data_IF_751993084361
#
_entry.id   IF_751993084361
#
_cell.length_a   1.000
_cell.length_b   1.000
_cell.length_c   1.000
_cell.angle_alpha   90.00
_cell.angle_beta   90.00
_cell.angle_gamma   90.00
#
_symmetry.space_group_name_H-M   'P 1'
#
loop_
_entity.id
_entity.type
_entity.pdbx_description
1 polymer ?
#
# COMPACT_ATOMS: atom_id res chain seq x y z
N UNK A 1 -16.23 -27.41 -15.03
CA UNK A 1 -15.72 -26.63 -14.32
C UNK A 1 -14.12 -27.30 -13.84
N UNK A 2 -12.77 -27.35 -14.12
CA UNK A 2 -11.76 -27.96 -13.25
C UNK A 2 -12.49 -27.56 -11.89
N UNK A 3 -12.19 -28.79 -10.87
CA UNK A 3 -11.70 -28.34 -10.08
C UNK A 3 -10.98 -27.86 -9.50
N UNK A 4 -10.76 -26.61 -8.59
CA UNK A 4 -9.29 -25.86 -8.32
C UNK A 4 -8.55 -27.08 -6.80
N UNK A 5 -7.56 -27.84 -7.21
CA UNK A 5 -6.83 -28.78 -6.52
C UNK A 5 -6.37 -27.83 -5.26
N UNK A 6 -6.04 -28.66 -4.20
CA UNK A 6 -6.17 -27.74 -2.62
C UNK A 6 -4.70 -28.89 -2.10
N UNK A 7 -4.02 -28.08 -1.43
CA UNK A 7 -3.03 -28.34 -0.52
C UNK A 7 -3.77 -29.82 0.03
N UNK A 8 -4.63 -29.76 0.46
CA UNK A 8 -5.43 -31.74 0.91
C UNK A 8 -5.19 -32.38 -0.21
N UNK A 9 -5.58 -32.22 -1.21
CA UNK A 9 -5.65 -33.02 -2.43
C UNK A 9 -4.23 -33.19 -2.78
N UNK A 10 -3.18 -32.32 -2.92
CA UNK A 10 -2.40 -32.80 -2.93
C UNK A 10 -1.20 -33.66 -1.94
N UNK A 11 -1.41 -33.63 -0.80
CA UNK A 11 -0.98 -34.54 0.13
C UNK A 11 -2.17 -35.82 0.31
N UNK A 12 -3.13 -35.78 -0.40
CA UNK A 12 -3.39 -37.27 -0.64
C UNK A 12 -3.12 -38.43 -1.78
N UNK A 13 -2.91 -37.19 -3.05
CA UNK A 13 -2.46 -37.66 -4.15
C UNK A 13 -1.10 -38.35 -3.95
N UNK A 14 -0.54 -37.70 -3.28
CA UNK A 14 0.86 -38.05 -3.35
C UNK A 14 1.12 -38.69 -1.90
N UNK A 15 0.40 -39.36 -0.79
CA UNK A 15 0.76 -39.60 -0.17
C UNK A 15 1.67 -39.32 1.11
N UNK A 16 1.45 -37.96 1.44
CA UNK A 16 2.50 -37.57 2.67
C UNK A 16 1.34 -36.32 2.79
N UNK A 17 1.81 -35.63 4.05
CA UNK A 17 1.22 -34.83 5.26
C UNK A 17 1.11 -33.41 4.50
N UNK A 18 0.05 -32.70 5.06
CA UNK A 18 -0.70 -31.28 4.34
C UNK A 18 0.61 -30.67 4.85
N UNK A 19 1.60 -30.68 6.03
CA UNK A 19 2.45 -30.01 6.65
C UNK A 19 3.96 -30.27 5.39
N UNK A 20 4.32 -31.77 5.05
CA UNK A 20 5.12 -32.36 4.30
C UNK A 20 4.92 -30.96 3.24
N UNK A 21 3.78 -31.29 2.26
CA UNK A 21 3.13 -30.69 1.22
C UNK A 21 3.67 -28.64 1.35
N UNK A 22 3.23 -28.33 2.35
CA UNK A 22 3.55 -26.78 2.58
C UNK A 22 4.66 -26.38 2.79
N UNK A 23 5.60 -27.59 3.33
CA UNK A 23 7.33 -27.13 3.72
C UNK A 23 8.02 -27.53 2.07
N UNK A 24 7.53 -28.33 1.83
CA UNK A 24 8.36 -28.49 0.59
C UNK A 24 7.74 -27.71 -0.73
N UNK A 25 6.52 -26.74 -0.83
CA UNK A 25 6.07 -25.81 -1.80
C UNK A 25 6.96 -24.84 -1.48
N UNK A 26 7.19 -24.34 -0.15
CA UNK A 26 8.24 -23.26 0.42
C UNK A 26 9.29 -22.95 0.74
N UNK A 27 10.12 -24.76 -0.26
CA UNK A 27 11.51 -24.62 -0.09
C UNK A 27 12.49 -24.99 1.20
N UNK A 28 11.45 -25.44 1.94
CA UNK A 28 12.31 -26.13 3.27
C UNK A 28 13.29 -26.92 3.22
N UNK A 29 14.21 -26.95 3.92
CA UNK A 29 15.41 -27.96 4.06
C UNK A 29 15.27 -29.01 4.94
N UNK A 30 13.97 -29.01 5.75
CA UNK A 30 13.85 -30.01 6.50
C UNK A 30 12.74 -31.30 5.53
N UNK A 31 12.58 -30.86 4.39
CA UNK A 31 11.94 -32.26 3.11
C UNK A 31 13.11 -32.21 2.68
N UNK A 32 13.26 -33.83 2.18
CA UNK A 32 14.62 -34.31 1.17
C UNK A 32 14.37 -34.02 -0.08
N UNK A 33 15.49 -33.98 -1.03
CA UNK A 33 15.87 -32.77 -2.23
C UNK A 33 14.29 -33.89 -3.18
N UNK A 34 14.33 -35.54 -3.10
CA UNK A 34 13.36 -35.72 -3.75
C UNK A 34 11.72 -35.79 -3.72
N UNK A 35 11.88 -35.73 -2.35
CA UNK A 35 10.11 -35.33 -1.93
C UNK A 35 9.84 -34.14 -2.42
N UNK A 36 10.21 -33.05 -2.26
CA UNK A 36 10.22 -31.62 -2.62
C UNK A 36 10.12 -31.64 -4.03
N UNK A 37 10.89 -31.86 -5.18
CA UNK A 37 10.53 -32.57 -6.40
C UNK A 37 9.54 -32.44 -6.73
N UNK A 38 9.49 -33.66 -6.28
CA UNK A 38 8.14 -34.91 -6.95
C UNK A 38 6.57 -33.39 -6.47
N UNK A 39 6.46 -33.32 -5.10
CA UNK A 39 5.62 -32.12 -4.83
C UNK A 39 5.72 -31.04 -6.02
N UNK A 40 6.34 -30.13 -6.01
CA UNK A 40 6.67 -28.71 -6.55
C UNK A 40 6.33 -29.37 -8.35
N UNK A 41 6.66 -30.62 -8.64
CA UNK A 41 6.25 -30.84 -10.25
C UNK A 41 4.92 -30.93 -9.99
N UNK A 42 4.07 -31.81 -9.39
CA UNK A 42 2.81 -32.34 -8.91
C UNK A 42 1.91 -31.24 -9.07
N UNK A 43 2.34 -29.78 -7.81
CA UNK A 43 1.88 -28.85 -7.97
C UNK A 43 2.17 -27.79 -8.79
N UNK A 44 2.89 -27.80 -10.00
CA UNK A 44 3.25 -27.10 -11.32
C UNK A 44 1.80 -27.87 -11.85
N UNK A 45 2.20 -28.74 -12.22
CA UNK A 45 1.33 -29.56 -13.24
C UNK A 45 0.14 -29.47 -13.00
N UNK A 46 -0.57 -29.15 -11.99
CA UNK A 46 -1.92 -29.09 -11.51
C UNK A 46 -2.19 -27.07 -11.66
N UNK A 47 -1.36 -26.58 -11.93
CA UNK A 47 -0.93 -25.15 -12.01
C UNK A 47 -1.75 -24.71 -10.16
N UNK A 48 -1.32 -25.71 -8.73
CA UNK A 48 -1.85 -25.08 -7.65
C UNK A 48 -1.22 -23.90 -7.39
N UNK A 49 -1.87 -22.96 -6.81
CA UNK A 49 -1.61 -21.76 -6.41
C UNK A 49 -2.21 -21.37 -4.86
N UNK A 50 -1.08 -21.37 -4.04
CA UNK A 50 -0.79 -21.69 -2.50
C UNK A 50 -2.83 -20.45 -2.61
N UNK A 51 -3.62 -20.52 -1.62
CA UNK A 51 -4.76 -19.74 -0.98
C UNK A 51 -4.04 -18.40 -0.27
N UNK A 52 -3.37 -17.27 -0.62
CA UNK A 52 -3.13 -15.94 0.44
C UNK A 52 -3.90 -15.89 1.27
N UNK A 53 -5.18 -16.20 1.53
CA UNK A 53 -6.54 -15.30 2.13
C UNK A 53 -5.76 -16.72 3.63
N UNK A 54 -6.35 -18.13 2.91
CA UNK A 54 -5.70 -18.75 4.53
C UNK A 54 -4.35 -18.59 4.86
N UNK A 55 -3.45 -18.25 4.35
CA UNK A 55 -2.00 -17.86 4.58
C UNK A 55 -2.04 -16.36 4.91
N UNK A 56 -2.99 -15.67 5.09
CA UNK A 56 -2.61 -14.46 5.88
C UNK A 56 -3.48 -14.61 7.11
N UNK A 57 -4.83 -15.06 7.30
CA UNK A 57 -5.10 -15.70 8.27
C UNK A 57 -4.20 -16.19 9.36
N UNK A 58 -3.50 -17.29 8.68
CA UNK A 58 -2.47 -18.03 9.63
C UNK A 58 -1.13 -17.07 10.15
N UNK A 59 -1.00 -15.69 9.33
CA UNK A 59 0.22 -14.83 9.73
C UNK A 59 -0.60 -13.92 10.23
N UNK A 60 -1.38 -13.16 9.98
CA UNK A 60 -2.18 -12.12 10.38
C UNK A 60 -1.64 -10.91 9.80
N UNK A 61 -1.44 -11.39 8.61
CA UNK A 61 -0.53 -10.04 7.55
C UNK A 61 -0.74 -10.46 6.18
N UNK A 62 -1.32 -9.65 5.41
CA UNK A 62 -1.70 -9.95 4.02
C UNK A 62 -0.54 -9.32 2.61
N UNK A 63 0.26 -8.35 3.45
CA UNK A 63 1.62 -8.34 2.25
C UNK A 63 0.87 -7.42 1.70
N UNK A 64 0.12 -6.69 1.98
CA UNK A 64 -0.79 -5.73 0.81
C UNK A 64 -0.87 -4.57 1.49
N UNK A 65 -0.12 -3.18 1.00
CA UNK A 65 -0.88 -1.65 1.09
C UNK A 65 -1.70 -0.78 0.19
N UNK A 66 -2.39 -0.41 0.90
CA UNK A 66 -3.60 0.42 0.10
C UNK A 66 -3.05 2.09 0.36
N UNK A 67 -2.93 2.36 -0.90
CA UNK A 67 -2.05 3.68 -1.68
C UNK A 67 -3.42 4.39 -1.96
N UNK A 68 -3.86 5.45 -1.12
CA UNK A 68 -5.05 6.55 -1.16
C UNK A 68 -4.72 8.02 -1.65
N UNK A 69 -4.45 8.23 -3.31
CA UNK A 69 -4.46 10.07 -3.87
C UNK A 69 -5.23 9.79 -4.75
N UNK A 70 -5.52 11.41 -4.56
CA UNK A 70 -6.68 12.33 -5.38
C UNK A 70 -6.30 12.15 -6.71
N UNK A 71 -5.49 12.21 -7.13
CA UNK A 71 -5.58 11.54 -8.50
C UNK A 71 -4.14 10.90 -9.41
N UNK A 72 -4.02 10.22 -10.48
CA UNK A 72 -3.03 10.16 -11.13
C UNK A 72 -2.31 11.01 -12.27
N UNK A 73 -3.42 11.89 -12.57
CA UNK A 73 -2.94 13.28 -13.68
C UNK A 73 -2.00 13.77 -13.61
N UNK A 74 -1.85 14.06 -12.32
CA UNK A 74 -0.52 14.78 -12.17
C UNK A 74 0.96 14.21 -11.55
N UNK A 75 2.08 13.97 -12.30
CA UNK A 75 3.42 13.58 -12.49
C UNK A 75 4.42 13.35 -10.96
N UNK A 76 3.56 13.99 -10.48
CA UNK A 76 3.97 14.01 -8.62
C UNK A 76 3.62 12.80 -8.58
N UNK A 77 2.23 12.12 -8.29
CA UNK A 77 1.23 11.16 -7.60
C UNK A 77 2.36 10.21 -8.71
N UNK A 78 2.20 10.34 -9.72
CA UNK A 78 2.82 9.30 -10.60
C UNK A 78 4.20 8.61 -9.90
N UNK A 79 4.61 9.67 -9.97
CA UNK A 79 6.56 9.53 -9.32
C UNK A 79 6.50 9.12 -7.65
N UNK A 80 6.03 9.44 -6.80
CA UNK A 80 5.30 8.59 -5.20
C UNK A 80 4.81 7.11 -5.78
N UNK A 81 3.54 7.05 -6.61
CA UNK A 81 3.29 5.66 -6.75
C UNK A 81 4.66 4.47 -6.38
N UNK A 82 5.82 4.75 -7.61
CA UNK A 82 6.68 4.15 -8.32
C UNK A 82 7.78 4.09 -6.99
N UNK A 83 7.70 4.87 -6.36
CA UNK A 83 8.75 5.07 -5.23
C UNK A 83 8.31 3.97 -4.28
N UNK A 84 6.78 4.41 -4.06
CA UNK A 84 5.84 3.42 -2.95
C UNK A 84 6.43 1.94 -3.34
N UNK A 85 5.71 1.99 -5.05
CA UNK A 85 5.83 -0.17 -5.85
C UNK A 85 7.44 -0.65 -5.48
N UNK A 86 8.44 0.07 -5.61
CA UNK A 86 9.31 -0.03 -5.82
C UNK A 86 9.70 -0.86 -4.60
N UNK A 87 9.75 -0.17 -2.97
CA UNK A 87 10.08 -0.20 -2.10
C UNK A 87 9.24 -1.62 -1.49
N UNK A 88 8.11 -1.03 -1.62
CA UNK A 88 6.58 -2.26 -0.91
C UNK A 88 7.30 -3.89 -1.77
N UNK A 89 7.66 -3.65 -3.08
CA UNK A 89 8.24 -4.94 -3.90
C UNK A 89 9.55 -5.54 -3.31
N UNK A 90 10.87 -5.15 -3.04
CA UNK A 90 11.97 -5.28 -2.43
C UNK A 90 11.28 -6.07 -1.20
N UNK A 91 10.40 -5.98 -0.30
CA UNK A 91 10.40 -5.95 1.09
C UNK A 91 8.76 -7.03 0.78
N UNK A 92 8.27 -7.18 -0.13
CA UNK A 92 7.50 -8.32 -0.51
C UNK A 92 6.18 -8.49 -0.29
N UNK A 93 5.81 -6.90 -0.56
CA UNK A 93 4.37 -6.29 -0.08
C UNK A 93 4.07 -6.22 -1.60
N UNK A 94 2.59 -6.14 -1.94
CA UNK A 94 1.72 -5.47 -2.87
C UNK A 94 1.07 -4.30 -2.83
N UNK A 95 0.79 -3.55 -3.88
CA UNK A 95 0.42 -2.18 -3.47
C UNK A 95 -1.44 -2.06 -4.17
N UNK A 96 -2.36 -1.60 -3.87
CA UNK A 96 -3.21 -1.33 -4.45
C UNK A 96 -3.80 -0.44 -4.26
N UNK A 97 -3.36 0.85 -5.20
CA UNK A 97 -3.82 2.31 -5.28
C UNK A 97 -5.07 2.68 -5.88
N UNK A 98 -5.98 3.00 -5.02
CA UNK A 98 -7.43 3.71 -5.39
C UNK A 98 -7.06 5.64 -5.15
N UNK A 99 -8.30 5.84 -6.16
CA UNK A 99 -8.58 7.16 -6.55
C UNK A 99 -9.32 8.04 -5.95
N UNK A 100 -9.29 8.44 -4.51
CA UNK A 100 -10.24 9.91 -4.01
C UNK A 100 -10.90 10.72 -4.92
N UNK A 101 -10.48 11.14 -6.08
CA UNK A 101 -10.61 12.23 -6.80
C UNK A 101 -11.13 13.19 -6.42
N UNK A 102 -10.63 14.16 -5.58
CA UNK A 102 -10.57 15.03 -4.73
C UNK A 102 -12.13 14.82 -3.84
N UNK A 103 -12.14 13.47 -3.77
CA UNK A 103 -13.72 13.66 -2.90
C UNK A 103 -13.88 12.95 -1.48
N UNK A 104 -14.40 13.67 -0.87
CA UNK A 104 -14.54 13.44 1.07
C UNK A 104 -14.99 11.72 1.02
N UNK A 105 -16.37 11.18 0.35
CA UNK A 105 -17.41 10.30 0.40
C UNK A 105 -16.07 9.24 -0.68
N UNK A 106 -15.16 9.81 -1.79
CA UNK A 106 -14.37 8.94 -2.47
C UNK A 106 -13.47 8.21 -1.53
N UNK A 107 -13.10 9.05 -0.85
CA UNK A 107 -11.86 8.42 0.14
C UNK A 107 -11.95 7.53 0.97
N UNK A 108 -13.46 8.26 2.11
CA UNK A 108 -13.97 6.91 3.14
C UNK A 108 -14.49 6.34 2.47
N UNK A 109 -15.25 5.80 1.15
CA UNK A 109 -15.44 4.59 0.38
C UNK A 109 -14.28 3.82 -0.24
N UNK A 110 -13.27 4.31 -0.62
CA UNK A 110 -11.93 3.43 -0.50
C UNK A 110 -10.94 3.36 0.67
N UNK A 111 -10.98 3.66 2.21
CA UNK A 111 -10.81 3.09 2.67
C UNK A 111 -11.58 1.66 3.65
N UNK A 112 -12.94 2.20 3.85
CA UNK A 112 -13.50 1.27 4.06
C UNK A 112 -13.24 -0.39 3.05
N UNK A 113 -13.58 -0.03 1.70
CA UNK A 113 -12.80 -1.13 1.58
C UNK A 113 -12.19 -1.91 1.24
N UNK A 114 -10.78 -1.00 1.13
CA UNK A 114 -9.65 -1.77 1.10
C UNK A 114 -9.06 -1.92 2.62
N UNK A 115 -9.94 -1.47 3.96
CA UNK A 115 -9.73 -1.94 5.09
C UNK A 115 -10.60 -3.60 5.10
N UNK A 116 -11.56 -3.36 4.61
CA UNK A 116 -11.77 -5.02 4.64
C UNK A 116 -11.95 -5.64 4.00
N UNK A 117 -10.52 -5.71 2.57
CA UNK A 117 -9.99 -6.43 1.50
C UNK A 117 -8.65 -6.99 2.45
N UNK A 118 -8.50 -6.79 3.65
CA UNK A 118 -7.09 -7.44 4.00
C UNK A 118 -5.46 -7.29 3.51
N UNK A 119 -6.08 -5.38 4.22
CA UNK A 119 -4.51 -4.75 3.96
C UNK A 119 -3.89 -4.50 5.38
N UNK A 120 -2.62 -4.48 5.07
CA UNK A 120 -1.82 -4.36 6.23
C UNK A 120 -1.92 -2.72 7.13
N UNK A 121 -1.85 -1.44 6.15
CA UNK A 121 -2.24 -0.55 6.21
C UNK A 121 -1.99 0.89 4.99
N UNK A 122 -2.11 1.80 5.64
CA UNK A 122 -2.63 2.82 4.12
C UNK A 122 -1.10 3.71 4.32
N UNK A 123 -1.05 4.06 2.82
CA UNK A 123 -0.50 5.34 2.83
C UNK A 123 -1.36 6.90 1.75
N UNK A 124 -1.87 7.98 2.39
CA UNK A 124 -2.96 8.75 2.03
C UNK A 124 -1.85 9.83 1.70
N UNK A 125 -2.89 10.35 0.94
CA UNK A 125 -2.99 11.77 0.96
C UNK A 125 -4.26 12.13 0.67
N UNK A 126 -4.53 13.22 1.43
CA UNK A 126 -5.85 13.55 1.51
C UNK A 126 -6.45 14.49 0.90
N UNK A 127 -7.87 13.89 0.09
CA UNK A 127 -8.43 14.72 -0.52
C UNK A 127 -9.04 16.24 -0.30
N UNK A 128 -9.17 17.09 -1.43
CA UNK A 128 -9.55 18.46 -0.83
C UNK A 128 -10.70 18.22 -0.20
N UNK A 129 -11.90 17.36 -1.02
CA UNK A 129 -13.18 17.42 -0.08
C UNK A 129 -13.12 16.91 1.55
N UNK A 130 -11.65 16.19 1.78
CA UNK A 130 -11.77 16.00 3.16
C UNK A 130 -10.71 17.39 4.02
N UNK A 131 -9.75 17.99 3.10
CA UNK A 131 -8.91 18.67 3.92
C UNK A 131 -10.20 19.91 3.86
N UNK A 132 -11.22 20.32 3.19
CA UNK A 132 -12.08 21.78 3.44
C UNK A 132 -13.02 21.01 4.65
N UNK A 133 -13.58 19.74 4.61
CA UNK A 133 -14.73 19.17 5.36
C UNK A 133 -14.29 19.42 7.42
N UNK A 134 -12.84 19.31 7.02
CA UNK A 134 -11.73 18.58 8.33
C UNK A 134 -12.60 17.93 9.12
N UNK A 135 -13.12 16.29 8.26
CA UNK A 135 -13.82 15.37 8.67
C UNK A 135 -12.78 14.74 8.54
N UNK A 136 -12.16 13.50 9.71
CA UNK A 136 -11.39 12.61 9.98
C UNK A 136 -11.67 11.46 10.35
N UNK A 137 -12.94 11.12 10.28
CA UNK A 137 -13.81 9.80 11.16
C UNK A 137 -13.47 8.83 10.44
N UNK A 138 -13.28 8.74 8.81
CA UNK A 138 -12.95 7.45 8.54
C UNK A 138 -11.35 6.86 8.52
N UNK A 139 -10.39 7.81 9.02
CA UNK A 139 -9.10 7.50 9.25
C UNK A 139 -9.19 7.26 11.04
N UNK A 140 -9.57 8.31 11.82
CA UNK A 140 -9.50 7.51 12.98
C UNK A 140 -10.14 6.19 13.28
N UNK A 141 -10.94 5.88 12.28
CA UNK A 141 -11.77 4.53 12.43
C UNK A 141 -11.05 3.05 12.61
N UNK A 142 -9.83 3.57 11.17
CA UNK A 142 -9.27 2.63 10.69
C UNK A 142 -8.44 2.41 11.85
N UNK A 143 -7.87 3.63 12.05
CA UNK A 143 -6.26 3.56 12.92
C UNK A 143 -7.13 2.84 14.16
N UNK A 144 -8.03 2.92 14.91
CA UNK A 144 -8.86 2.41 16.56
C UNK A 144 -9.02 0.59 15.75
N UNK A 145 -8.86 0.15 14.61
CA UNK A 145 -8.75 -1.10 14.84
C UNK A 145 -7.57 -2.13 14.61
N UNK A 146 -6.21 -0.77 14.68
CA UNK A 146 -4.99 -0.98 14.73
C UNK A 146 -4.77 -1.06 13.51
N UNK A 147 -5.10 -0.64 12.15
CA UNK A 147 -4.02 -0.21 11.35
C UNK A 147 -3.28 1.12 10.94
N UNK A 148 -1.93 0.34 10.91
CA UNK A 148 -1.29 1.36 10.39
C UNK A 148 -1.67 2.48 9.17
N UNK A 149 -1.59 3.52 9.66
CA UNK A 149 -1.74 4.80 8.61
C UNK A 149 -0.98 5.56 8.34
N UNK A 150 -0.16 6.13 6.88
CA UNK A 150 0.76 7.20 6.74
C UNK A 150 0.23 8.41 5.88
N UNK A 151 0.42 9.24 6.30
CA UNK A 151 0.23 10.70 5.39
C UNK A 151 1.42 11.45 4.71
N UNK A 152 1.18 11.51 3.53
CA UNK A 152 2.14 12.39 2.78
C UNK A 152 1.72 13.54 1.42
N UNK A 153 2.33 14.47 1.27
CA UNK A 153 1.95 15.62 1.08
C UNK A 153 0.88 16.44 1.46
N UNK A 154 -0.33 16.03 1.10
CA UNK A 154 -1.37 16.92 2.46
C UNK A 154 -1.65 15.53 3.20
N UNK A 155 -1.62 16.64 4.73
CA UNK A 155 -1.63 15.97 5.61
C UNK A 155 -2.90 16.89 6.74
N UNK A 156 -2.97 15.89 7.79
CA UNK A 156 -3.66 17.12 8.98
C UNK A 156 -3.14 16.59 10.11
N UNK A 157 -2.56 17.59 11.27
CA UNK A 157 -1.61 17.65 12.50
C UNK A 157 -2.85 17.01 13.26
N UNK A 158 -3.91 17.11 13.05
CA UNK A 158 -4.87 16.95 14.35
C UNK A 158 -4.66 14.71 14.18
N UNK A 159 -4.71 14.37 12.87
CA UNK A 159 -4.31 12.92 12.70
C UNK A 159 -3.03 12.58 14.03
N UNK A 160 -3.14 11.73 14.47
CA UNK A 160 -1.70 11.24 15.35
C UNK A 160 -1.52 10.20 14.30
N UNK A 161 -0.64 10.28 13.12
CA UNK A 161 0.25 9.25 12.68
C UNK A 161 1.22 10.00 12.12
N UNK A 162 2.33 8.99 11.19
CA UNK A 162 3.17 8.86 10.73
C UNK A 162 2.92 9.97 9.77
N UNK A 163 3.63 10.99 9.24
CA UNK A 163 3.78 11.99 8.33
C UNK A 163 4.75 11.83 7.68
N UNK A 164 5.20 12.12 6.24
CA UNK A 164 5.73 12.08 4.88
C UNK A 164 5.80 14.09 4.28
N UNK A 165 6.40 14.78 4.58
CA UNK A 165 6.33 16.03 3.88
C UNK A 165 7.12 16.40 3.63
N UNK A 166 7.19 17.61 2.25
CA UNK A 166 8.32 18.45 2.76
C UNK A 166 7.94 19.62 3.15
N UNK A 167 9.70 20.30 3.68
CA UNK A 167 9.73 21.19 4.16
C UNK A 167 9.31 22.91 3.21
N UNK A 168 8.18 23.04 2.78
CA UNK A 168 7.64 23.79 1.84
C UNK A 168 8.28 25.49 2.02
N UNK A 169 8.33 25.72 3.42
CA UNK A 169 8.17 27.13 4.00
C UNK A 169 9.88 27.16 3.67
N UNK A 170 10.91 26.48 4.26
CA UNK A 170 12.23 26.53 4.19
C UNK A 170 12.25 26.48 2.71
N UNK A 171 11.95 25.61 1.88
CA UNK A 171 12.16 25.45 0.13
C UNK A 171 11.76 27.09 -0.60
N UNK A 172 10.61 27.85 -0.37
CA UNK A 172 10.54 28.71 -0.17
C UNK A 172 11.31 30.34 -0.19
N UNK A 173 12.18 29.75 1.03
CA UNK A 173 12.67 30.95 1.79
C UNK A 173 13.72 30.51 1.05
N UNK A 174 14.24 29.66 0.81
CA UNK A 174 15.95 29.69 0.09
C UNK A 174 15.99 29.74 -0.80
N UNK A 175 15.16 29.58 -1.83
CA UNK A 175 14.06 30.10 -3.46
C UNK A 175 14.51 31.69 -3.38
N UNK A 176 13.71 32.39 -2.47
CA UNK A 176 13.47 34.01 -2.39
C UNK A 176 15.13 34.40 -2.22
N UNK A 177 15.85 33.92 -1.31
CA UNK A 177 17.10 34.22 -0.50
C UNK A 177 18.38 34.16 -2.03
N UNK A 178 17.95 33.00 -2.16
CA UNK A 178 19.23 32.78 -3.58
C UNK A 178 18.68 33.84 -4.70
N UNK A 179 17.52 34.39 -5.04
CA UNK A 179 17.53 35.30 -5.91
C UNK A 179 17.66 36.74 -5.48
N UNK A 180 18.07 37.17 -3.84
CA UNK A 180 18.45 38.36 -3.72
C UNK A 180 20.03 38.28 -3.23
N UNK A 181 20.37 36.88 -3.08
CA UNK A 181 22.28 36.55 -3.24
C UNK A 181 22.29 37.18 -4.38
N UNK A 182 22.15 37.10 -5.45
CA UNK A 182 22.06 37.23 -7.23
C UNK A 182 21.61 39.00 -7.20
N UNK A 183 21.67 39.55 -6.52
CA UNK A 183 21.54 41.03 -6.43
C UNK A 183 20.04 41.35 -7.36
N UNK A 184 18.72 40.48 -7.22
CA UNK A 184 17.57 40.69 -7.93
C UNK A 184 16.73 41.63 -7.33
N UNK A 185 16.16 42.59 -7.46
CA UNK A 185 15.36 43.71 -6.28
C UNK A 185 14.02 43.63 -6.67
N UNK A 186 14.00 42.73 -7.76
CA UNK A 186 11.85 43.08 -8.32
C UNK A 186 12.14 41.26 -8.43
N UNK A 187 11.49 40.87 -7.40
CA UNK A 187 11.14 39.85 -7.21
C UNK A 187 9.26 39.05 -7.43
N UNK A 188 8.77 38.53 -8.33
CA UNK A 188 7.18 38.28 -8.45
C UNK A 188 6.92 36.72 -8.20
N UNK A 189 6.24 36.68 -7.31
CA UNK A 189 5.85 35.38 -6.84
C UNK A 189 4.51 35.42 -7.56
N UNK A 190 3.96 33.81 -8.70
CA UNK A 190 3.07 33.43 -8.99
C UNK A 190 2.41 32.60 -8.21
N UNK A 191 1.09 32.53 -7.43
CA UNK A 191 0.04 31.46 -7.00
C UNK A 191 -1.27 31.40 -7.47
N UNK A 192 -1.80 30.57 -6.73
CA UNK A 192 -3.41 30.44 -7.18
C UNK A 192 -3.94 31.16 -6.01
N UNK A 193 -5.37 31.70 -6.45
CA UNK A 193 -6.32 32.32 -5.29
C UNK A 193 -6.77 30.73 -4.44
N UNK A 194 -7.15 30.09 -4.95
CA UNK A 194 -7.48 28.51 -4.09
C UNK A 194 -7.30 27.44 -4.14
N UNK A 195 -5.48 27.78 -3.40
CA UNK A 195 -4.87 26.30 -2.81
C UNK A 195 -5.22 26.40 -1.51
N UNK A 196 -5.72 24.64 -1.72
CA UNK A 196 -5.30 23.72 -0.48
C UNK A 196 -4.36 23.08 -0.67
N UNK A 197 -2.86 23.09 -0.20
CA UNK A 197 -1.95 22.42 -0.16
C UNK A 197 -1.88 21.63 1.04
#
# INVERSE_FOLDING_TARGET
MKQKITLKKIAQELNVSISTVSKALKNSNEIGVETKERIQAFAKFYNYRPNNIALSLKHRKTKTIGVIIPEVVHYFFAQVIDGIEKVATENGYNVIVALSNESHEKEVINMETLADSLIDGFILSLSKGTMQSQDFHHIDEVMSQGMPVVLFDRIADQIDCDKVVVDDIQGAYKAVNHLISKGRKNILLLTTQDYIT
#
